data_IF_723886336872
#
_entry.id   IF_723886336872
#
_cell.length_a   1.000
_cell.length_b   1.000
_cell.length_c   1.000
_cell.angle_alpha   90.00
_cell.angle_beta   90.00
_cell.angle_gamma   90.00
#
_symmetry.space_group_name_H-M   'P 1'
#
loop_
_entity.id
_entity.type
_entity.pdbx_description
1 polymer ?
#
# COMPACT_ATOMS: atom_id res chain seq x y z
N UNK A 1 -7.21 -5.72 -1.90
CA UNK A 1 -7.09 -6.80 -1.82
C UNK A 1 -5.85 -6.96 -1.04
N UNK A 2 -6.50 -7.73 0.40
CA UNK A 2 -4.98 -8.20 1.70
C UNK A 2 -4.62 -8.80 0.77
N UNK A 3 -2.74 -9.17 0.23
CA UNK A 3 -2.09 -10.23 -0.13
C UNK A 3 -2.10 -11.13 1.43
N UNK A 4 -2.09 -12.10 0.95
CA UNK A 4 -2.03 -13.30 2.17
C UNK A 4 -0.52 -12.99 2.68
N UNK A 5 -0.25 -12.45 3.30
CA UNK A 5 1.04 -12.76 3.88
C UNK A 5 1.50 -14.28 4.61
N UNK A 6 0.84 -14.94 4.71
CA UNK A 6 1.05 -16.43 4.84
C UNK A 6 1.78 -17.22 3.96
N UNK A 7 1.21 -17.10 2.36
CA UNK A 7 1.51 -18.04 1.45
C UNK A 7 2.92 -16.86 0.62
N UNK A 8 3.01 -15.94 0.73
CA UNK A 8 4.56 -15.28 0.59
C UNK A 8 5.24 -15.82 1.68
N UNK A 9 5.36 -15.77 2.57
CA UNK A 9 6.12 -16.04 3.95
C UNK A 9 6.85 -17.82 3.54
N UNK A 10 5.55 -18.53 3.48
CA UNK A 10 5.63 -20.27 3.28
C UNK A 10 6.73 -20.65 1.39
N UNK A 11 6.29 -19.62 0.29
CA UNK A 11 7.34 -19.37 -0.72
C UNK A 11 8.52 -19.69 -0.34
N UNK A 12 9.08 -18.16 0.35
CA UNK A 12 9.92 -17.90 0.46
C UNK A 12 10.78 -18.78 1.45
N UNK A 13 10.44 -19.51 2.37
CA UNK A 13 11.09 -20.41 3.24
C UNK A 13 11.23 -22.06 2.17
N UNK A 14 10.19 -22.14 1.71
CA UNK A 14 10.59 -23.17 0.44
C UNK A 14 11.55 -23.05 -0.47
N UNK A 15 11.38 -21.93 -0.92
CA UNK A 15 13.08 -21.33 -2.05
C UNK A 15 14.25 -21.50 -1.28
N UNK A 16 14.10 -21.05 -0.11
CA UNK A 16 15.55 -21.23 0.66
C UNK A 16 15.99 -22.47 0.88
N UNK A 17 15.06 -23.40 1.62
CA UNK A 17 15.04 -24.55 1.90
C UNK A 17 15.36 -25.53 0.89
N UNK A 18 15.25 -25.21 -0.40
CA UNK A 18 15.68 -25.82 -1.81
C UNK A 18 17.16 -26.10 -2.28
N UNK A 19 17.51 -24.43 -2.10
CA UNK A 19 18.63 -24.16 -2.73
C UNK A 19 19.61 -24.58 -1.18
N UNK A 20 19.71 -24.63 -0.41
CA UNK A 20 20.60 -24.38 0.82
C UNK A 20 20.40 -26.47 0.93
N UNK A 21 19.63 -27.19 0.55
CA UNK A 21 19.77 -28.75 0.06
C UNK A 21 20.17 -28.57 -1.26
N UNK A 22 20.38 -28.10 -2.36
CA UNK A 22 21.33 -28.34 -3.25
C UNK A 22 22.74 -28.15 -3.07
N UNK A 23 22.76 -26.73 -2.20
CA UNK A 23 24.03 -26.21 -2.37
C UNK A 23 24.88 -27.50 -0.80
N UNK A 24 24.43 -28.37 -0.22
CA UNK A 24 24.74 -29.41 0.86
C UNK A 24 24.92 -30.84 -0.18
N UNK A 25 24.46 -30.72 -1.08
CA UNK A 25 24.67 -31.97 -2.15
C UNK A 25 25.63 -31.86 -3.08
N UNK A 26 25.97 -30.49 -3.54
CA UNK A 26 26.75 -29.88 -4.03
C UNK A 26 28.28 -30.20 -3.51
N UNK A 27 28.25 -29.41 -1.96
CA UNK A 27 29.79 -29.49 -1.15
C UNK A 27 30.53 -30.21 -0.70
N UNK A 28 29.39 -31.16 -1.17
CA UNK A 28 30.20 -33.15 -0.93
C UNK A 28 31.47 -33.55 -2.14
N UNK A 29 31.11 -32.33 -3.12
CA UNK A 29 31.75 -32.44 -4.15
C UNK A 29 33.43 -31.74 -4.47
N UNK A 30 33.59 -30.90 -2.99
CA UNK A 30 35.17 -30.35 -3.17
C UNK A 30 35.16 -29.05 -3.34
N UNK A 31 33.96 -28.35 -3.70
CA UNK A 31 33.86 -26.82 -4.04
C UNK A 31 33.81 -26.28 -2.58
N UNK A 32 34.43 -24.88 -2.86
CA UNK A 32 34.48 -24.16 -1.52
C UNK A 32 33.52 -23.51 -0.55
N UNK A 33 33.08 -24.42 0.49
CA UNK A 33 31.97 -24.71 1.31
C UNK A 33 31.68 -22.82 1.61
N UNK A 34 32.67 -22.17 1.56
CA UNK A 34 32.45 -20.26 2.04
C UNK A 34 32.05 -19.93 1.17
N UNK A 35 32.21 -20.17 -0.08
CA UNK A 35 31.29 -19.09 -1.32
C UNK A 35 29.96 -19.79 -1.59
N UNK A 36 29.50 -20.88 -1.21
CA UNK A 36 28.30 -22.18 -0.95
C UNK A 36 27.44 -21.31 -0.29
N UNK A 37 27.72 -21.33 1.39
CA UNK A 37 27.52 -20.95 2.41
C UNK A 37 26.86 -19.26 2.59
N UNK A 38 28.01 -18.73 1.82
CA UNK A 38 27.47 -17.00 1.45
C UNK A 38 26.43 -17.00 0.32
N UNK A 39 26.56 -17.42 -0.67
CA UNK A 39 25.29 -17.82 -1.55
C UNK A 39 24.02 -17.97 -0.97
N UNK A 40 24.12 -19.20 -0.26
CA UNK A 40 22.66 -19.75 0.32
C UNK A 40 22.34 -18.56 1.25
N UNK A 41 23.15 -17.75 2.00
CA UNK A 41 22.41 -16.73 2.79
C UNK A 41 22.07 -15.68 2.03
N UNK A 42 22.68 -15.24 0.99
CA UNK A 42 22.13 -13.88 -0.16
C UNK A 42 20.86 -14.53 -0.58
N UNK A 43 20.80 -15.31 -1.02
CA UNK A 43 19.27 -15.82 -1.90
C UNK A 43 18.33 -15.90 -0.40
N UNK A 44 18.53 -16.36 0.29
CA UNK A 44 17.19 -16.67 1.06
C UNK A 44 16.71 -15.28 1.70
N UNK A 45 18.21 -13.96 1.39
CA UNK A 45 17.65 -12.62 2.32
C UNK A 45 16.88 -11.80 0.97
N UNK A 46 17.43 -12.16 -0.06
CA UNK A 46 17.21 -11.17 -1.32
C UNK A 46 15.44 -11.02 -1.82
N UNK A 47 14.72 -12.36 -1.75
CA UNK A 47 13.52 -12.10 -1.79
C UNK A 47 12.56 -11.36 -0.49
N UNK A 48 12.96 -11.42 0.80
CA UNK A 48 12.61 -10.58 1.63
C UNK A 48 13.08 -8.90 1.09
N UNK A 49 13.91 -8.85 0.69
CA UNK A 49 14.41 -6.99 0.44
C UNK A 49 14.07 -6.87 -1.31
N UNK A 50 13.58 -7.88 -1.48
CA UNK A 50 12.96 -7.23 -3.09
C UNK A 50 11.02 -6.86 -2.73
N UNK A 51 10.43 -8.10 -1.75
CA UNK A 51 9.08 -7.84 -1.48
C UNK A 51 8.99 -6.39 -0.19
N UNK A 52 9.98 -6.15 0.11
CA UNK A 52 10.23 -4.97 1.36
C UNK A 52 10.09 -3.98 0.69
N UNK A 53 10.98 -3.75 -0.66
CA UNK A 53 11.11 -3.08 -1.36
C UNK A 53 9.93 -2.51 -2.47
N UNK A 54 9.03 -3.42 -3.09
CA UNK A 54 7.68 -3.53 -3.75
C UNK A 54 6.92 -2.74 -2.82
N UNK A 55 6.41 -2.92 -1.71
CA UNK A 55 5.44 -2.49 -0.55
C UNK A 55 5.73 -1.17 0.02
N UNK A 56 7.04 -0.97 -0.02
CA UNK A 56 7.37 0.30 0.30
C UNK A 56 7.47 1.63 -0.43
N UNK A 57 7.94 1.17 -1.81
CA UNK A 57 7.57 1.85 -3.61
C UNK A 57 5.97 1.97 -3.39
N UNK A 58 5.15 1.13 -3.00
CA UNK A 58 3.53 1.66 -3.27
C UNK A 58 3.24 2.61 -2.26
N UNK A 59 3.40 2.54 -0.87
CA UNK A 59 2.96 3.47 -0.15
C UNK A 59 3.57 4.36 0.00
N UNK A 60 5.05 4.68 -0.42
CA UNK A 60 5.39 6.02 -0.52
C UNK A 60 4.80 6.60 -1.79
N UNK A 61 4.39 5.70 -2.91
CA UNK A 61 3.80 6.72 -4.29
C UNK A 61 2.02 7.29 -3.61
N UNK A 62 1.68 6.36 -2.30
CA UNK A 62 0.47 6.75 -2.25
C UNK A 62 0.72 8.12 -1.41
N UNK A 63 2.06 8.10 -0.16
CA UNK A 63 2.15 9.11 0.88
C UNK A 63 2.84 10.61 -0.21
N UNK A 64 3.38 10.12 -1.14
CA UNK A 64 3.67 11.78 -2.36
C UNK A 64 2.47 12.11 -2.75
N UNK A 65 1.30 11.25 -3.48
CA UNK A 65 0.22 11.83 -3.83
C UNK A 65 -0.66 12.16 -3.12
N UNK A 66 -1.09 11.94 -1.54
CA UNK A 66 -1.78 12.53 -0.70
C UNK A 66 -2.26 14.04 -0.54
N UNK A 67 -0.80 14.90 -0.24
CA UNK A 67 -1.27 16.10 -0.60
C UNK A 67 -1.34 16.85 -1.34
N UNK A 68 -1.00 16.01 -2.93
CA UNK A 68 -1.61 16.62 -4.22
C UNK A 68 -3.43 16.45 -4.12
N UNK A 69 -3.66 15.38 -3.90
CA UNK A 69 -4.98 15.11 -3.30
C UNK A 69 -5.53 16.10 -2.69
N UNK A 70 -5.31 16.49 -1.27
CA UNK A 70 -6.14 17.52 -0.71
C UNK A 70 -5.71 19.27 -1.40
N UNK A 71 -4.64 19.14 -2.14
CA UNK A 71 -4.51 20.65 -2.39
C UNK A 71 -5.52 20.56 -4.05
N UNK A 72 -5.67 19.73 -4.74
CA UNK A 72 -6.45 19.88 -5.61
C UNK A 72 -8.09 19.89 -4.70
N UNK A 73 -8.63 19.19 -3.73
CA UNK A 73 -9.81 19.14 -2.73
C UNK A 73 -10.40 20.71 -2.49
N UNK A 74 -9.46 21.40 -1.91
CA UNK A 74 -9.11 22.76 -1.43
C UNK A 74 -9.21 23.83 -2.61
N UNK A 75 -8.74 23.54 -3.75
CA UNK A 75 -8.80 24.35 -5.05
C UNK A 75 -10.66 24.10 -5.49
N UNK A 76 -11.14 22.76 -5.35
CA UNK A 76 -12.03 23.06 -5.94
C UNK A 76 -13.45 23.30 -4.57
N UNK A 77 -13.34 23.26 -3.91
CA UNK A 77 -13.65 23.70 -2.45
C UNK A 77 -13.59 25.59 -2.71
N UNK A 78 -12.82 26.05 -2.78
CA UNK A 78 -12.63 27.48 -3.12
C UNK A 78 -13.28 27.63 -4.53
N UNK A 79 -13.48 27.08 -5.74
CA UNK A 79 -14.07 27.14 -6.15
C UNK A 79 -15.69 27.17 -6.50
N UNK A 80 -15.90 27.08 -5.00
CA UNK A 80 -17.43 26.47 -4.54
C UNK A 80 -18.41 25.24 -4.90
N UNK A 81 -17.46 24.11 -4.83
CA UNK A 81 -17.86 22.70 -4.88
C UNK A 81 -18.37 22.50 -3.16
N UNK A 82 -19.58 21.98 -3.17
CA UNK A 82 -19.75 21.14 -1.96
C UNK A 82 -18.08 20.43 -1.68
N UNK A 83 -17.96 19.75 -0.52
CA UNK A 83 -16.90 18.67 -0.05
C UNK A 83 -16.87 17.16 -1.08
N UNK A 84 -18.54 16.71 -0.94
CA UNK A 84 -18.67 15.47 -1.42
C UNK A 84 -18.13 15.97 -2.47
N UNK A 85 -19.24 16.89 -3.61
CA UNK A 85 -18.63 17.02 -5.06
C UNK A 85 -17.14 17.07 -5.29
N UNK A 86 -16.69 17.95 -4.50
CA UNK A 86 -15.42 18.12 -4.81
C UNK A 86 -14.43 16.93 -4.86
N UNK A 87 -15.17 16.22 -3.72
CA UNK A 87 -14.47 14.78 -3.62
C UNK A 87 -14.54 13.64 -4.38
N UNK A 88 -15.58 13.89 -5.48
CA UNK A 88 -16.07 12.85 -6.53
C UNK A 88 -15.52 13.33 -7.66
N UNK A 89 -15.21 14.59 -7.98
CA UNK A 89 -14.44 15.35 -9.30
C UNK A 89 -12.85 14.75 -9.28
N UNK A 90 -12.48 14.80 -7.52
CA UNK A 90 -10.91 14.14 -7.04
C UNK A 90 -11.30 12.48 -7.68
N UNK A 91 -11.76 12.07 -7.01
CA UNK A 91 -12.48 10.68 -7.55
C UNK A 91 -11.97 10.30 -9.12
N UNK A 92 -12.55 11.02 -10.09
CA UNK A 92 -12.08 10.93 -11.54
C UNK A 92 -10.69 11.09 -12.10
N UNK A 93 -9.86 11.62 -11.23
CA UNK A 93 -8.34 12.16 -11.43
C UNK A 93 -7.50 10.94 -10.94
N UNK A 94 -6.33 10.54 -11.67
CA UNK A 94 -5.75 10.15 -11.58
C UNK A 94 -4.60 10.44 -10.72
N UNK A 95 -4.72 9.76 -8.97
CA UNK A 95 -3.65 9.89 -8.19
C UNK A 95 -2.70 8.50 -8.14
N UNK A 96 -2.56 7.81 -8.92
CA UNK A 96 -1.72 6.22 -9.07
C UNK A 96 -2.01 5.30 -8.16
N UNK A 97 -1.68 4.79 -7.35
CA UNK A 97 -2.33 4.10 -6.44
C UNK A 97 -3.19 4.21 -5.53
N UNK A 98 -3.36 5.60 -5.17
CA UNK A 98 -4.33 6.08 -4.36
C UNK A 98 -5.95 6.13 -5.07
N UNK A 99 -5.64 6.58 -6.60
CA UNK A 99 -6.85 6.26 -7.14
C UNK A 99 -8.15 5.23 -6.96
N UNK A 100 -7.60 3.86 -6.47
CA UNK A 100 -8.53 2.93 -6.53
C UNK A 100 -9.06 3.05 -5.10
N UNK A 101 -8.49 3.34 -3.81
CA UNK A 101 -9.25 3.55 -2.64
C UNK A 101 -10.41 4.72 -2.54
N UNK A 102 -9.99 5.76 -3.51
CA UNK A 102 -10.59 7.01 -3.63
C UNK A 102 -11.64 6.96 -4.56
N UNK A 103 -11.90 6.18 -5.50
CA UNK A 103 -12.81 5.72 -6.33
C UNK A 103 -13.98 4.75 -4.92
N UNK A 104 -13.64 3.73 -4.25
CA UNK A 104 -14.04 2.95 -3.89
C UNK A 104 -14.98 4.05 -3.01
N UNK A 105 -14.41 5.39 -1.67
CA UNK A 105 -14.75 5.78 -1.00
C UNK A 105 -16.12 6.51 -1.92
N UNK A 106 -15.80 7.11 -2.96
CA UNK A 106 -16.54 7.83 -3.33
C UNK A 106 -17.86 7.41 -3.70
N UNK A 107 -17.72 5.71 -4.22
CA UNK A 107 -18.77 5.08 -4.94
C UNK A 107 -19.94 4.85 -2.95
N UNK A 108 -19.15 4.65 -2.17
CA UNK A 108 -19.79 4.42 -0.71
C UNK A 108 -20.46 5.46 -0.34
N UNK A 109 -19.65 7.13 -0.79
CA UNK A 109 -20.78 8.25 -0.33
C UNK A 109 -22.11 8.27 -1.09
N UNK A 110 -21.78 7.68 -2.96
CA UNK A 110 -22.90 7.54 -3.55
C UNK A 110 -23.63 6.69 -3.30
N UNK A 111 -23.47 5.79 -2.68
CA UNK A 111 -24.60 4.91 -1.98
C UNK A 111 -25.38 5.21 -0.62
N UNK A 112 -25.05 6.74 -0.28
CA UNK A 112 -25.40 6.92 0.90
C UNK A 112 -24.76 6.68 2.34
N UNK A 113 -23.77 5.99 2.03
CA UNK A 113 -22.68 5.55 3.63
C UNK A 113 -22.34 7.38 4.04
N UNK A 114 -22.45 7.08 5.31
CA UNK A 114 -22.09 7.95 6.41
C UNK A 114 -20.58 8.12 5.58
N UNK A 115 -19.99 9.75 5.83
CA UNK A 115 -18.62 10.05 5.20
C UNK A 115 -17.74 9.80 6.47
N UNK A 116 -17.85 9.54 7.48
CA UNK A 116 -16.95 8.93 7.92
C UNK A 116 -16.84 6.99 8.03
N UNK A 117 -17.89 6.74 7.85
CA UNK A 117 -17.41 5.04 7.75
C UNK A 117 -16.54 5.10 6.25
N UNK A 118 -16.81 5.89 5.05
CA UNK A 118 -16.51 5.83 4.12
C UNK A 118 -14.79 6.42 3.89
N UNK A 119 -14.45 7.42 4.98
CA UNK A 119 -13.18 7.64 5.00
C UNK A 119 -12.33 7.02 6.21
N UNK A 120 -12.93 5.59 6.93
CA UNK A 120 -12.78 4.44 7.25
C UNK A 120 -12.14 3.13 6.50
N UNK A 121 -12.94 3.52 5.69
CA UNK A 121 -12.74 2.41 4.49
C UNK A 121 -11.34 3.10 3.40
N UNK A 122 -11.50 4.24 3.24
CA UNK A 122 -10.53 4.70 2.44
C UNK A 122 -9.20 4.65 2.54
N UNK A 123 -8.97 4.91 3.79
CA UNK A 123 -7.68 5.13 5.35
C UNK A 123 -7.39 3.26 5.11
N UNK A 124 -8.57 2.81 5.02
CA UNK A 124 -8.33 0.86 5.34
C UNK A 124 -7.40 0.40 4.70
N UNK A 125 -8.36 0.88 3.00
CA UNK A 125 -7.67 0.55 1.68
C UNK A 125 -6.66 1.18 1.38
N UNK A 126 -6.14 2.09 1.88
CA UNK A 126 -4.81 3.19 1.60
C UNK A 126 -3.44 2.26 1.78
N UNK A 127 -3.85 1.87 2.93
CA UNK A 127 -3.15 1.04 3.90
C UNK A 127 -1.78 1.96 4.31
N UNK A 128 -1.42 3.10 4.54
CA UNK A 128 -0.46 4.35 5.15
C UNK A 128 -0.98 4.54 6.22
N UNK A 129 -0.27 5.44 7.64
CA UNK A 129 -0.51 6.05 8.33
C UNK A 129 -0.89 7.17 8.25
N UNK A 130 -0.23 8.04 6.63
CA UNK A 130 -0.43 9.41 6.78
C UNK A 130 -1.95 9.67 6.13
N UNK A 131 -2.53 8.94 5.14
CA UNK A 131 -3.73 8.45 4.45
C UNK A 131 -4.79 8.32 5.97
N UNK A 132 -4.50 7.15 7.19
CA UNK A 132 -5.40 7.30 7.80
C UNK A 132 -5.47 8.53 9.02
N UNK A 133 -4.65 9.51 8.92
CA UNK A 133 -4.85 10.80 9.93
C UNK A 133 -4.96 11.57 9.03
N UNK A 134 -5.53 11.83 7.72
CA UNK A 134 -5.87 12.50 7.26
C UNK A 134 -7.23 12.07 7.20
N UNK A 135 -7.78 11.15 6.42
CA UNK A 135 -9.31 10.49 6.62
C UNK A 135 -9.60 11.20 8.34
N UNK A 136 -9.29 10.50 9.45
CA UNK A 136 -9.30 11.26 10.41
C UNK A 136 -10.43 12.40 10.82
N UNK A 137 -9.42 13.33 10.08
CA UNK A 137 -9.08 15.63 10.40
C UNK A 137 -10.06 15.23 9.24
N UNK A 138 -10.41 15.21 7.87
CA UNK A 138 -11.68 15.44 7.19
C UNK A 138 -12.56 15.07 7.36
N UNK A 139 -12.74 13.52 8.41
CA UNK A 139 -14.44 12.98 8.94
C UNK A 139 -14.78 14.17 9.80
N UNK A 140 -13.48 14.83 10.65
CA UNK A 140 -14.15 15.23 11.88
C UNK A 140 -14.36 17.04 11.46
N UNK A 141 -13.38 17.24 10.25
CA UNK A 141 -14.12 18.75 9.67
C UNK A 141 -15.41 18.70 8.69
N UNK A 142 -15.69 17.60 8.11
CA UNK A 142 -16.94 17.97 7.67
C UNK A 142 -18.22 17.74 8.74
N UNK A 143 -17.95 16.97 9.64
CA UNK A 143 -18.86 16.76 10.68
C UNK A 143 -18.84 18.39 11.52
N UNK A 144 -17.89 19.10 11.54
CA UNK A 144 -17.70 20.27 12.28
C UNK A 144 -18.68 21.34 11.39
N UNK A 145 -18.55 21.30 9.83
CA UNK A 145 -18.63 22.07 8.89
C UNK A 145 -19.98 21.69 7.94
N UNK A 146 -20.17 21.01 8.54
CA UNK A 146 -21.70 20.31 7.91
C UNK A 146 -22.91 21.00 9.13
#
# INVERSE_FOLDING_TARGET
MRCPKPIIYGLSVAVGLAIAAYGVSVGLRGFDLRLLLLAALDVAVAPIAVFYTMIYRRNRLIDDMLPVLLDNLADLQDAGLNFIQAFEVCSSRSYGPLTKPLKKAVVLLSWGVEFEKAMKKFAEEAGTENVRMVSAILSAAVRVGG
#
